data_IF_056640092232
#
_entry.id   IF_056640092232
#
_cell.length_a   1.000
_cell.length_b   1.000
_cell.length_c   1.000
_cell.angle_alpha   90.00
_cell.angle_beta   90.00
_cell.angle_gamma   90.00
#
_symmetry.space_group_name_H-M   'P 1'
#
loop_
_entity.id
_entity.type
_entity.pdbx_description
1 polymer ?
#
# COMPACT_ATOMS: atom_id res chain seq x y z
N UNK A 1 9.02 17.22 17.51
CA UNK A 1 8.76 17.78 16.38
C UNK A 1 7.38 17.76 16.10
N UNK A 2 6.60 18.64 15.76
CA UNK A 2 4.99 18.48 15.48
C UNK A 2 5.70 17.43 13.87
N UNK A 3 5.06 16.24 13.82
CA UNK A 3 4.98 15.64 12.87
C UNK A 3 3.97 16.42 11.77
N UNK A 4 4.36 17.07 10.41
CA UNK A 4 3.88 17.31 9.29
C UNK A 4 2.76 16.47 8.81
N UNK A 5 1.24 16.42 9.18
CA UNK A 5 0.54 15.25 8.90
C UNK A 5 1.03 14.38 7.41
N UNK A 6 1.45 13.40 7.63
CA UNK A 6 2.30 12.52 7.08
C UNK A 6 1.06 11.84 5.79
N UNK A 7 1.53 12.27 4.48
CA UNK A 7 0.44 11.77 3.35
C UNK A 7 0.69 10.35 3.44
N UNK A 8 -0.91 9.77 3.71
CA UNK A 8 -1.74 8.20 3.25
C UNK A 8 -1.86 8.16 2.38
N UNK A 9 -1.65 6.74 1.92
CA UNK A 9 -2.26 6.51 0.66
C UNK A 9 -3.40 5.44 0.76
N UNK A 10 -4.60 5.37 -0.09
CA UNK A 10 -5.50 4.31 0.40
C UNK A 10 -5.72 4.16 -1.05
N UNK A 11 -5.87 2.40 -0.73
CA UNK A 11 -6.24 1.69 -2.11
C UNK A 11 -7.31 0.68 -1.85
N UNK A 12 -8.49 1.84 -2.71
CA UNK A 12 -9.84 1.37 -2.85
C UNK A 12 -10.22 0.07 -3.98
N UNK A 13 -10.86 -1.17 -3.32
CA UNK A 13 -10.51 -2.25 -4.05
C UNK A 13 -9.92 -2.78 -5.04
N UNK A 14 -8.28 -2.79 -4.87
CA UNK A 14 -7.69 -3.30 -5.79
C UNK A 14 -7.94 -4.63 -6.16
N UNK A 15 -7.45 -4.77 -7.12
CA UNK A 15 -7.78 -6.26 -8.02
C UNK A 15 -7.22 -7.23 -8.02
N UNK A 16 -5.74 -6.84 -8.42
CA UNK A 16 -4.43 -7.64 -8.32
C UNK A 16 -3.32 -7.43 -6.72
N UNK A 17 -3.47 -8.43 -6.05
CA UNK A 17 -2.23 -7.87 -4.86
C UNK A 17 -1.08 -7.81 -5.31
N UNK A 18 -0.23 -8.01 -6.61
CA UNK A 18 0.93 -7.92 -7.07
C UNK A 18 1.35 -5.95 -7.40
N UNK A 19 0.03 -5.56 -7.49
CA UNK A 19 -0.29 -4.30 -7.86
C UNK A 19 -0.16 -3.64 -6.22
N UNK A 20 -0.90 -4.24 -5.02
CA UNK A 20 -0.35 -3.46 -3.79
C UNK A 20 0.93 -3.57 -3.15
N UNK A 21 1.62 -4.79 -3.69
CA UNK A 21 3.03 -4.79 -3.63
C UNK A 21 3.95 -3.71 -4.21
N UNK A 22 3.53 -3.72 -5.46
CA UNK A 22 4.56 -2.28 -6.78
C UNK A 22 3.92 -1.28 -6.02
N UNK A 23 2.76 -0.96 -5.62
CA UNK A 23 2.27 0.26 -4.49
C UNK A 23 3.34 0.59 -3.28
N UNK A 24 3.52 -0.91 -2.65
CA UNK A 24 4.30 -0.45 -1.21
C UNK A 24 5.81 0.41 -1.63
N UNK A 25 6.27 -0.74 -2.63
CA UNK A 25 7.77 -0.23 -3.26
C UNK A 25 7.82 1.01 -3.88
N UNK A 26 6.65 1.36 -4.31
CA UNK A 26 6.84 2.39 -5.02
C UNK A 26 6.97 3.78 -3.81
N UNK A 27 5.65 3.99 -3.43
CA UNK A 27 5.63 4.75 -1.59
C UNK A 27 6.97 4.80 -0.78
N UNK A 28 7.88 3.66 -0.60
CA UNK A 28 8.59 3.20 -0.09
C UNK A 28 9.77 4.03 -0.26
N UNK A 29 10.41 3.89 -2.23
CA UNK A 29 11.13 4.52 -3.03
C UNK A 29 11.14 6.19 -2.74
N UNK A 30 9.94 6.14 -2.54
CA UNK A 30 9.65 7.81 -2.91
C UNK A 30 9.80 8.21 -1.37
N UNK A 31 10.27 7.37 -0.01
CA UNK A 31 10.16 7.94 1.56
C UNK A 31 9.32 7.94 1.78
N UNK A 32 7.91 7.03 1.73
CA UNK A 32 6.73 7.23 1.90
C UNK A 32 6.78 5.44 2.91
N UNK A 33 5.90 5.44 3.86
CA UNK A 33 6.01 4.28 4.68
C UNK A 33 4.34 3.61 5.13
N UNK A 34 3.22 4.37 4.40
CA UNK A 34 2.21 4.38 5.18
C UNK A 34 1.33 4.03 3.69
N UNK A 35 0.64 2.67 4.15
CA UNK A 35 -0.56 2.37 3.01
C UNK A 35 -1.75 1.82 3.47
N UNK A 36 -3.00 1.82 3.07
CA UNK A 36 -4.08 1.22 3.54
C UNK A 36 -4.85 0.99 2.51
N UNK A 37 -5.71 -0.44 2.92
CA UNK A 37 -6.56 -1.04 1.85
C UNK A 37 -7.64 -1.36 2.31
N UNK A 38 -8.92 -0.75 1.39
CA UNK A 38 -10.33 -0.69 1.56
C UNK A 38 -11.09 -1.52 0.73
N UNK A 39 -11.37 -2.74 1.09
CA UNK A 39 -11.83 -4.01 0.31
C UNK A 39 -11.30 -4.78 -0.77
N UNK A 40 -9.90 -5.09 -0.43
CA UNK A 40 -9.75 -5.85 -1.61
C UNK A 40 -9.73 -6.98 -1.96
N UNK A 41 -9.86 -7.27 -2.99
CA UNK A 41 -10.77 -8.55 -4.33
C UNK A 41 -9.74 -9.78 -3.00
N UNK A 42 -8.91 -9.62 -3.30
CA UNK A 42 -7.83 -10.48 -2.19
C UNK A 42 -7.73 -9.84 -0.93
N UNK A 43 -7.17 -11.52 -0.03
CA UNK A 43 -7.07 -10.76 1.06
C UNK A 43 -5.92 -10.47 1.60
N UNK A 44 -5.02 -9.83 2.28
CA UNK A 44 -4.17 -9.36 2.39
C UNK A 44 -3.62 -9.46 3.81
N UNK A 45 -2.20 -10.04 4.13
CA UNK A 45 -1.02 -10.09 3.18
C UNK A 45 -1.44 -11.49 2.43
N UNK A 46 -0.52 -12.04 1.15
CA UNK A 46 -1.00 -12.97 0.20
C UNK A 46 0.53 -13.13 -0.44
N UNK A 47 1.40 -14.13 -0.75
CA UNK A 47 2.64 -14.05 -1.30
C UNK A 47 2.69 -13.98 -2.41
N UNK A 48 1.49 -13.63 -3.13
CA UNK A 48 1.71 -12.56 -4.64
C UNK A 48 1.87 -11.19 -4.64
N UNK A 49 1.67 -10.62 -3.11
CA UNK A 49 1.67 -9.35 -3.39
C UNK A 49 2.91 -9.11 -2.26
N UNK A 50 3.61 -10.06 -2.05
CA UNK A 50 4.79 -9.65 -1.11
C UNK A 50 6.24 -10.29 -1.56
N UNK A 51 5.93 -11.10 -2.89
CA UNK A 51 7.14 -10.80 -3.63
C UNK A 51 7.51 -9.56 -4.60
#
# INVERSE_FOLDING_TARGET
MPSFMKAVFILVRPQLPENVGTALRALWNCGMDELRLVSPKHAWPCEKGLK
#
